data_IF_475519063083
#
_entry.id   IF_475519063083
#
_cell.length_a   1.000
_cell.length_b   1.000
_cell.length_c   1.000
_cell.angle_alpha   90.00
_cell.angle_beta   90.00
_cell.angle_gamma   90.00
#
_symmetry.space_group_name_H-M   'P 1'
#
loop_
_entity.id
_entity.type
_entity.pdbx_description
1 polymer ?
#
# COMPACT_ATOMS: atom_id res chain seq x y z
N UNK A 1 12.75 16.31 7.14
CA UNK A 1 11.70 15.79 6.01
C UNK A 1 12.07 14.54 5.81
N UNK A 2 10.17 13.86 5.85
CA UNK A 2 9.75 12.55 6.15
C UNK A 2 9.69 11.99 4.59
N UNK A 3 9.76 10.77 4.76
CA UNK A 3 9.60 9.76 3.33
C UNK A 3 9.00 8.88 3.59
N UNK A 4 7.51 8.25 3.32
CA UNK A 4 7.05 7.25 3.54
C UNK A 4 6.88 6.28 2.52
N UNK A 5 6.69 5.12 2.83
CA UNK A 5 6.47 4.18 1.75
C UNK A 5 5.18 3.47 2.17
N UNK A 6 4.48 3.24 1.06
CA UNK A 6 3.22 2.45 1.05
C UNK A 6 3.32 1.03 0.38
N UNK A 7 2.75 -0.40 0.46
CA UNK A 7 3.22 -1.23 -0.29
C UNK A 7 1.48 -1.67 -0.49
N UNK A 8 0.97 -2.31 -1.45
CA UNK A 8 -0.53 -2.00 -1.37
C UNK A 8 -0.27 -3.32 -2.56
N UNK A 9 -1.34 -4.71 -1.90
CA UNK A 9 -1.57 -5.51 -2.94
C UNK A 9 -3.27 -5.69 -2.92
N UNK A 10 -3.33 -6.32 -3.83
CA UNK A 10 -5.36 -6.93 -4.51
C UNK A 10 -5.48 -8.23 -3.84
N UNK A 11 -6.47 -8.25 -2.97
CA UNK A 11 -7.00 -9.09 -1.92
C UNK A 11 -7.52 -10.12 -3.08
N UNK A 12 -6.74 -11.19 -2.57
CA UNK A 12 -7.59 -12.78 -3.14
C UNK A 12 -7.99 -12.63 -4.92
N UNK A 13 -6.26 -11.78 -4.92
CA UNK A 13 -6.55 -11.48 -6.70
C UNK A 13 -6.06 -12.87 -7.49
N UNK A 14 -5.86 -13.71 -7.56
CA UNK A 14 -5.55 -15.05 -7.94
C UNK A 14 -7.31 -15.57 -7.64
N UNK A 15 -8.06 -15.12 -7.06
CA UNK A 15 -9.54 -15.81 -7.04
C UNK A 15 -10.21 -15.21 -8.09
N UNK A 16 -9.94 -13.58 -8.50
CA UNK A 16 -10.35 -12.96 -9.25
C UNK A 16 -9.86 -13.64 -10.76
N UNK A 17 -8.51 -13.92 -10.79
CA UNK A 17 -8.15 -14.25 -12.27
C UNK A 17 -9.09 -15.62 -12.07
N UNK A 18 -9.22 -16.69 -11.07
CA UNK A 18 -9.17 -18.43 -11.62
C UNK A 18 -10.81 -18.06 -11.67
N UNK A 19 -11.54 -17.38 -11.32
CA UNK A 19 -13.48 -16.85 -11.51
C UNK A 19 -13.89 -16.45 -12.35
N UNK A 20 -13.14 -15.29 -13.15
CA UNK A 20 -13.16 -14.56 -14.33
C UNK A 20 -12.44 -14.34 -15.33
N UNK A 21 -11.15 -14.95 -15.37
CA UNK A 21 -10.14 -15.22 -16.23
C UNK A 21 -9.71 -13.78 -15.88
N UNK A 22 -7.92 -14.01 -16.45
CA UNK A 22 -7.44 -13.32 -16.73
C UNK A 22 -7.40 -11.55 -17.05
N UNK A 23 -8.15 -11.44 -18.16
CA UNK A 23 -8.90 -10.61 -18.80
C UNK A 23 -9.53 -9.83 -17.38
N UNK A 24 -10.27 -10.31 -16.37
CA UNK A 24 -11.23 -9.54 -15.62
C UNK A 24 -10.05 -8.96 -14.80
N UNK A 25 -8.76 -9.87 -14.22
CA UNK A 25 -7.90 -9.27 -13.69
C UNK A 25 -6.61 -8.26 -14.17
N UNK A 26 -7.02 -7.96 -15.51
CA UNK A 26 -6.29 -6.97 -15.88
C UNK A 26 -7.21 -5.27 -15.73
N UNK A 27 -8.43 -5.77 -15.99
CA UNK A 27 -9.40 -4.40 -15.53
C UNK A 27 -8.85 -4.02 -14.03
N UNK A 28 -9.19 -5.25 -13.05
CA UNK A 28 -9.00 -4.72 -11.53
C UNK A 28 -7.67 -4.06 -11.69
N UNK A 29 -6.51 -4.54 -12.24
CA UNK A 29 -5.19 -3.54 -11.86
C UNK A 29 -5.58 -2.36 -12.39
N UNK A 30 -5.60 -2.09 -13.54
CA UNK A 30 -6.11 -1.05 -14.26
C UNK A 30 -7.13 -0.04 -13.08
N UNK A 31 -8.25 -0.52 -12.80
CA UNK A 31 -8.61 0.15 -12.12
C UNK A 31 -8.66 0.51 -10.86
N UNK A 32 -7.53 -0.15 -9.97
CA UNK A 32 -6.48 -0.07 -8.99
C UNK A 32 -6.02 1.49 -9.07
N UNK A 33 -4.75 1.00 -10.62
CA UNK A 33 -3.61 2.12 -10.84
C UNK A 33 -4.67 3.48 -10.84
N UNK A 34 -5.59 3.61 -11.42
CA UNK A 34 -6.49 5.07 -11.76
C UNK A 34 -7.17 5.85 -10.08
N UNK A 35 -7.86 4.39 -10.27
CA UNK A 35 -7.79 5.33 -8.86
C UNK A 35 -6.99 5.99 -7.66
N UNK A 36 -5.53 4.84 -7.00
CA UNK A 36 -4.34 5.83 -6.65
C UNK A 36 -3.56 6.86 -7.78
N UNK A 37 -3.82 6.88 -8.84
CA UNK A 37 -3.69 8.45 -9.46
C UNK A 37 -3.98 9.29 -9.26
N UNK A 38 -5.14 9.21 -8.64
CA UNK A 38 -6.41 10.10 -8.20
C UNK A 38 -6.35 10.88 -7.04
N UNK A 39 -5.50 9.65 -6.01
CA UNK A 39 -5.38 9.87 -4.71
C UNK A 39 -3.94 10.94 -4.22
N UNK A 40 -2.76 10.52 -5.05
CA UNK A 40 -1.74 10.56 -5.20
C UNK A 40 -1.60 12.30 -5.82
N UNK A 41 -0.14 13.15 -4.83
CA UNK A 41 0.08 13.92 -5.41
C UNK A 41 0.96 14.36 -6.53
N UNK A 42 1.40 15.20 -6.98
CA UNK A 42 2.12 15.63 -8.25
C UNK A 42 3.46 15.21 -8.00
N UNK A 43 4.25 15.12 -6.47
CA UNK A 43 5.12 15.10 -5.61
C UNK A 43 5.39 13.60 -5.78
N UNK A 44 4.81 12.67 -5.17
CA UNK A 44 4.07 11.35 -4.84
C UNK A 44 4.58 10.70 -6.29
N UNK A 45 5.12 9.49 -5.55
CA UNK A 45 5.71 8.40 -6.89
C UNK A 45 4.73 7.06 -6.84
N UNK A 46 4.12 6.91 -7.79
CA UNK A 46 3.34 5.42 -7.88
C UNK A 46 3.95 4.61 -9.01
N UNK A 47 4.43 3.23 -8.41
CA UNK A 47 5.20 2.17 -9.32
C UNK A 47 4.11 1.00 -9.49
N UNK A 48 4.12 -0.11 -10.21
CA UNK A 48 3.94 -0.94 -10.32
C UNK A 48 4.63 -1.79 -10.07
N UNK A 49 5.11 -2.51 -8.36
CA UNK A 49 5.96 -3.05 -7.66
C UNK A 49 5.92 -4.73 -8.41
N UNK A 50 4.88 -4.76 -8.91
CA UNK A 50 4.75 -6.85 -8.63
C UNK A 50 3.70 -7.09 -9.95
N UNK A 51 3.48 -8.59 -9.90
CA UNK A 51 2.08 -8.83 -10.56
C UNK A 51 0.82 -8.16 -9.90
N UNK A 52 0.13 -7.88 -9.26
CA UNK A 52 -1.03 -7.20 -8.13
C UNK A 52 -0.45 -6.33 -7.47
N UNK A 53 0.92 -6.24 -7.15
CA UNK A 53 1.52 -4.84 -6.25
C UNK A 53 1.48 -3.54 -6.75
N UNK A 54 1.42 -2.87 -5.85
CA UNK A 54 1.78 -1.41 -6.25
C UNK A 54 2.99 -0.66 -5.08
N UNK A 55 3.38 -0.09 -5.09
CA UNK A 55 4.26 0.80 -4.08
C UNK A 55 4.70 2.27 -4.00
N UNK A 56 3.97 2.66 -3.78
CA UNK A 56 3.78 4.37 -3.38
C UNK A 56 5.15 4.92 -2.44
N UNK A 57 5.80 6.11 -3.02
CA UNK A 57 6.43 7.00 -2.13
C UNK A 57 6.18 8.30 -2.32
N UNK A 58 5.91 8.55 -0.93
CA UNK A 58 5.18 9.56 -0.14
C UNK A 58 6.32 10.77 0.72
N UNK A 59 6.36 11.73 -0.46
CA UNK A 59 7.78 12.70 0.01
C UNK A 59 7.05 13.99 1.09
N UNK A 60 7.58 14.53 2.08
CA UNK A 60 7.22 15.24 3.12
C UNK A 60 6.10 14.48 3.70
N UNK A 61 5.57 13.23 3.76
CA UNK A 61 4.90 12.39 4.63
C UNK A 61 5.21 11.32 6.05
N UNK A 62 4.14 11.91 6.64
CA UNK A 62 5.01 11.04 7.90
C UNK A 62 3.89 9.57 7.71
N UNK A 63 4.04 8.32 8.94
CA UNK A 63 3.24 7.40 8.59
C UNK A 63 2.08 7.54 8.72
N UNK A 64 1.51 8.51 9.57
CA UNK A 64 -0.37 8.72 10.17
C UNK A 64 -0.33 9.49 8.99
N UNK A 65 0.54 10.59 7.82
CA UNK A 65 -0.29 11.32 6.74
C UNK A 65 -0.55 9.92 5.68
N UNK A 66 0.66 9.13 5.62
CA UNK A 66 -0.11 8.13 4.79
C UNK A 66 -1.03 6.99 4.98
N UNK A 67 -1.18 6.82 6.45
CA UNK A 67 -2.60 6.52 6.55
C UNK A 67 -4.08 7.18 6.51
N UNK A 68 -4.24 8.41 6.56
CA UNK A 68 -4.74 9.21 6.34
C UNK A 68 -5.05 9.33 4.85
N UNK A 69 -4.63 9.45 4.12
CA UNK A 69 -4.34 9.73 2.66
C UNK A 69 -4.98 8.19 2.16
N UNK A 70 -4.71 7.31 2.10
CA UNK A 70 -5.37 5.65 2.75
C UNK A 70 -7.22 6.02 2.89
N UNK A 71 -7.42 6.40 4.14
CA UNK A 71 -8.76 6.11 4.59
C UNK A 71 -9.60 7.35 4.05
N UNK A 72 -9.29 8.48 3.42
CA UNK A 72 -10.25 9.34 3.24
C UNK A 72 -10.66 9.23 2.08
N UNK A 73 -10.33 8.89 1.08
CA UNK A 73 -10.64 8.69 -0.54
C UNK A 73 -10.64 7.24 -1.34
N UNK A 74 -10.59 6.00 -0.67
CA UNK A 74 -11.11 5.45 -1.04
C UNK A 74 -12.59 4.94 -1.26
N UNK A 75 -13.39 6.63 -1.67
CA UNK A 75 -14.43 6.43 -2.01
C UNK A 75 -14.74 5.72 -3.41
N UNK A 76 -14.56 5.50 -4.21
CA UNK A 76 -14.50 4.51 -5.47
C UNK A 76 -14.55 3.63 -5.55
N UNK A 77 -16.08 2.70 -5.22
CA UNK A 77 -16.60 1.87 -4.73
C UNK A 77 -16.35 0.69 -5.67
N UNK A 78 -14.55 0.33 -5.41
CA UNK A 78 -13.97 -0.80 -6.07
C UNK A 78 -14.38 -2.08 -5.51
N UNK A 79 -14.65 -3.13 -6.63
CA UNK A 79 -15.69 -4.36 -6.34
C UNK A 79 -15.02 -5.26 -5.49
N UNK A 80 -13.51 -5.05 -4.91
CA UNK A 80 -12.75 -5.62 -4.81
C UNK A 80 -11.73 -4.76 -3.61
N UNK A 81 -10.98 -5.67 -2.30
CA UNK A 81 -10.36 -4.93 -1.52
C UNK A 81 -8.79 -4.80 -1.82
N UNK A 82 -8.10 -4.22 -1.13
CA UNK A 82 -6.81 -4.34 -0.87
C UNK A 82 -6.18 -4.05 0.65
N UNK A 83 -5.22 -5.01 0.42
CA UNK A 83 -4.41 -4.61 1.94
C UNK A 83 -2.92 -3.55 2.01
N UNK A 84 -2.90 -2.71 2.83
CA UNK A 84 -1.64 -2.13 2.34
C UNK A 84 -0.70 -2.16 4.03
N UNK A 85 0.59 -2.18 3.87
CA UNK A 85 1.39 -1.87 4.50
C UNK A 85 2.21 -0.48 4.82
N UNK A 86 2.52 -0.04 5.54
CA UNK A 86 3.07 1.34 5.84
C UNK A 86 4.55 1.43 6.50
N UNK A 87 5.69 1.99 6.14
CA UNK A 87 6.33 2.61 7.02
C UNK A 87 7.08 3.97 6.35
N UNK A 88 8.06 4.12 7.37
CA UNK A 88 9.08 5.27 7.04
C UNK A 88 10.48 5.28 7.01
N UNK A 89 10.63 6.40 5.86
CA UNK A 89 11.95 6.14 5.70
C UNK A 89 13.04 6.89 6.53
N UNK A 90 13.51 6.04 7.27
CA UNK A 90 14.79 7.14 8.41
C UNK A 90 16.09 6.99 7.94
N UNK A 91 16.88 8.33 7.68
CA UNK A 91 18.14 8.13 7.20
C UNK A 91 19.23 7.90 8.04
N UNK A 92 18.79 7.41 9.72
CA UNK A 92 19.64 7.30 10.50
C UNK A 92 19.64 5.92 10.90
N UNK A 93 19.11 4.76 10.35
CA UNK A 93 18.47 3.75 11.03
C UNK A 93 19.42 3.01 9.42
N UNK A 94 18.23 3.18 8.03
CA UNK A 94 17.89 2.82 6.93
C UNK A 94 19.52 3.01 6.42
N UNK A 95 20.00 1.78 5.84
CA UNK A 95 21.38 1.87 4.89
C UNK A 95 20.65 1.73 3.58
N UNK A 96 19.76 2.11 2.79
CA UNK A 96 18.98 1.81 1.85
C UNK A 96 17.67 2.35 2.06
N UNK A 97 16.64 1.79 0.89
CA UNK A 97 15.43 2.26 0.89
C UNK A 97 14.60 0.96 0.81
N UNK A 98 15.26 0.30 0.32
CA UNK A 98 14.71 -1.30 0.23
C UNK A 98 14.90 -1.58 1.67
N UNK A 99 15.45 -1.25 2.96
CA UNK A 99 15.38 -2.13 4.40
C UNK A 99 13.52 -1.37 4.28
N UNK A 100 12.64 0.03 4.46
CA UNK A 100 12.00 0.57 4.40
C UNK A 100 10.74 -0.39 3.35
N UNK A 101 11.21 -0.69 2.27
CA UNK A 101 10.30 -1.15 1.32
C UNK A 101 9.91 -2.97 2.18
N UNK A 102 11.11 -2.98 2.79
CA UNK A 102 11.21 -4.77 3.33
C UNK A 102 9.95 -4.22 4.49
N UNK A 103 9.99 -3.37 5.15
CA UNK A 103 9.77 -3.18 6.55
C UNK A 103 7.25 -2.73 5.86
N UNK A 104 7.57 -2.28 4.78
CA UNK A 104 5.92 -1.96 4.71
C UNK A 104 5.65 -3.27 3.75
N UNK A 105 6.41 -4.23 3.60
CA UNK A 105 6.16 -5.90 3.38
C UNK A 105 6.06 -6.22 4.26
N UNK A 106 6.32 -6.40 5.59
CA UNK A 106 5.99 -6.88 6.87
C UNK A 106 4.65 -6.83 7.24
N UNK A 107 4.54 -5.47 6.98
CA UNK A 107 3.10 -4.46 7.71
C UNK A 107 2.10 -5.17 6.80
N UNK A 108 1.75 -5.62 5.22
CA UNK A 108 1.25 -5.73 4.47
C UNK A 108 0.79 -7.33 4.96
N UNK A 109 2.27 -7.94 5.02
CA UNK A 109 1.74 -9.23 5.56
C UNK A 109 0.54 -9.49 6.76
N UNK A 110 1.14 -8.69 7.85
CA UNK A 110 0.38 -8.41 8.74
C UNK A 110 -1.51 -8.13 8.67
N UNK A 111 -1.23 -6.96 7.80
CA UNK A 111 -2.96 -7.06 7.24
C UNK A 111 -3.37 -8.15 6.25
N UNK A 112 -2.78 -8.58 5.43
CA UNK A 112 -3.70 -9.72 4.87
C UNK A 112 -3.98 -10.87 6.03
N UNK A 113 -3.17 -11.60 6.52
CA UNK A 113 -2.76 -12.54 7.70
C UNK A 113 -4.50 -11.66 8.96
N UNK A 114 -4.61 -10.24 9.17
CA UNK A 114 -5.49 -9.76 9.82
C UNK A 114 -6.60 -9.95 9.35
N UNK A 115 -7.13 -10.28 8.41
CA UNK A 115 -8.39 -9.92 7.90
C UNK A 115 -8.84 -9.94 6.61
N UNK A 116 -7.16 -9.21 5.86
CA UNK A 116 -7.48 -8.34 4.65
C UNK A 116 -8.00 -6.72 4.61
N UNK A 117 -8.50 -6.48 3.64
CA UNK A 117 -8.84 -4.75 3.51
C UNK A 117 -8.46 -3.88 4.70
N UNK A 118 -7.19 -3.69 4.95
CA UNK A 118 -7.05 -3.05 6.05
C UNK A 118 -5.29 -2.31 5.92
N UNK A 119 -4.66 -1.71 6.64
CA UNK A 119 -3.97 -1.05 6.50
C UNK A 119 -2.94 -1.12 8.16
N UNK A 120 -1.63 -1.69 7.97
CA UNK A 120 -0.84 -1.74 8.83
C UNK A 120 -0.03 -1.22 8.85
N UNK A 121 1.20 -1.06 10.09
CA UNK A 121 2.14 0.16 10.12
C UNK A 121 3.34 -0.94 10.75
N UNK A 122 4.21 -0.98 9.97
CA UNK A 122 5.41 -1.31 10.51
C UNK A 122 6.92 -0.45 10.92
N UNK A 123 7.00 -0.05 11.79
CA UNK A 123 8.19 1.24 11.85
C UNK A 123 8.94 0.94 12.96
N UNK A 124 10.47 1.65 13.12
CA UNK A 124 10.99 1.54 14.40
C UNK A 124 10.34 1.64 15.45
N UNK A 125 9.47 2.75 16.27
CA UNK A 125 8.85 3.20 16.94
C UNK A 125 7.35 2.95 16.58
N UNK A 126 6.69 1.97 16.10
CA UNK A 126 5.45 1.68 16.61
C UNK A 126 5.16 -0.11 17.89
N UNK A 127 5.51 1.26 19.30
CA UNK A 127 4.51 -0.06 19.71
C UNK A 127 3.05 -0.12 19.72
N UNK A 128 2.65 -1.27 19.34
CA UNK A 128 1.36 -1.70 19.08
C UNK A 128 -0.04 -0.50 19.84
N UNK A 129 -0.41 0.01 18.63
CA UNK A 129 -2.16 0.34 19.34
C UNK A 129 -2.32 0.46 18.09
N UNK A 130 -3.15 -0.51 17.92
CA UNK A 130 -4.38 -0.70 16.98
C UNK A 130 -4.94 0.79 17.13
N UNK A 131 -5.13 1.56 15.83
CA UNK A 131 -5.90 2.23 15.51
C UNK A 131 -7.65 1.52 15.03
#
# INVERSE_FOLDING_TARGET
MNLSVIMIDIDKFKTVNDTHGHKTGDKVIVSLSDALKELIRSSDIICRYGGEEFLILLPNTDTKGATIMIDTDYKTPLKFTVSMGVSEVHLQKDQTIEEAIDRADIALYEAKNSGRNQVFIHDFLTTNKGY
#
